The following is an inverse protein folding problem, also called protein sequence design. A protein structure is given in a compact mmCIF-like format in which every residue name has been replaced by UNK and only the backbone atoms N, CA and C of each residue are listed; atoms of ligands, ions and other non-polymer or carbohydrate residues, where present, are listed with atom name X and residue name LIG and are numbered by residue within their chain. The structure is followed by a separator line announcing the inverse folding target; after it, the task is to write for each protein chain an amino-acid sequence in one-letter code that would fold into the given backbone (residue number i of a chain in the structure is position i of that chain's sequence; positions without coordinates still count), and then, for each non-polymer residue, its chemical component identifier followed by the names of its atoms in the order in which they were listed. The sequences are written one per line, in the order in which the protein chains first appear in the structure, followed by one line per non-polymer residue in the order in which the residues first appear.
data_IF_831499100404
#
_entry.id   IF_831499100404
#
_cell.length_a   1.000
_cell.length_b   1.000
_cell.length_c   1.000
_cell.angle_alpha   90.00
_cell.angle_beta   90.00
_cell.angle_gamma   90.00
#
_symmetry.space_group_name_H-M   'P 1'
#
loop_
_entity.id
_entity.type
_entity.pdbx_description
1 polymer ?
#
# COMPACT_ATOMS: atom_id res chain seq x y z
N UNK A 1 -43.52 -14.41 -38.32
CA UNK A 1 -43.79 -15.56 -37.86
C UNK A 1 -45.43 -15.74 -38.66
N UNK A 2 -46.74 -14.55 -38.75
CA UNK A 2 -47.65 -14.92 -38.69
C UNK A 2 -47.65 -15.50 -41.00
N UNK A 3 -46.74 -15.07 -41.64
CA UNK A 3 -46.37 -15.63 -42.98
C UNK A 3 -45.88 -16.89 -43.15
N UNK A 4 -45.56 -17.53 -41.80
CA UNK A 4 -44.73 -19.14 -42.03
C UNK A 4 -45.96 -20.05 -41.63
N UNK A 5 -47.33 -19.55 -40.85
CA UNK A 5 -48.76 -19.88 -40.39
C UNK A 5 -49.85 -19.71 -41.70
N UNK A 6 -49.52 -19.66 -42.93
CA UNK A 6 -50.02 -19.45 -44.02
C UNK A 6 -51.19 -20.69 -44.21
N UNK A 7 -52.19 -21.01 -44.38
CA UNK A 7 -53.16 -21.92 -44.70
C UNK A 7 -53.15 -22.30 -45.91
N UNK A 8 -52.79 -21.56 -46.79
CA UNK A 8 -51.73 -22.29 -48.24
C UNK A 8 -50.07 -22.74 -48.31
N UNK A 9 -50.34 -23.87 -48.29
CA UNK A 9 -48.78 -24.54 -47.86
C UNK A 9 -47.87 -23.52 -49.30
N UNK A 10 -48.23 -23.27 -50.85
CA UNK A 10 -46.80 -22.69 -51.26
C UNK A 10 -46.54 -21.24 -51.14
N UNK A 11 -47.53 -20.60 -50.85
CA UNK A 11 -46.96 -18.85 -50.09
C UNK A 11 -46.26 -19.64 -48.68
N UNK A 12 -45.88 -20.36 -48.12
CA UNK A 12 -45.14 -20.50 -46.49
C UNK A 12 -43.61 -20.25 -47.31
N UNK A 13 -43.25 -18.98 -46.34
CA UNK A 13 -41.66 -19.20 -47.08
C UNK A 13 -40.90 -20.36 -46.93
N UNK A 14 -39.91 -20.29 -47.82
CA UNK A 14 -38.74 -21.23 -47.61
C UNK A 14 -37.87 -21.19 -46.45
N UNK A 15 -37.17 -22.17 -45.16
CA UNK A 15 -36.19 -22.03 -44.76
C UNK A 15 -35.25 -20.95 -44.55
N UNK A 16 -34.71 -20.98 -46.53
CA UNK A 16 -33.91 -20.34 -46.61
C UNK A 16 -33.81 -18.75 -46.64
N UNK A 17 -35.45 -18.32 -46.98
CA UNK A 17 -36.19 -17.62 -46.65
C UNK A 17 -36.26 -16.82 -45.63
N UNK A 18 -36.88 -17.85 -44.63
CA UNK A 18 -36.87 -17.32 -43.22
C UNK A 18 -35.33 -16.88 -42.29
N UNK A 19 -34.56 -17.89 -42.78
CA UNK A 19 -33.08 -17.64 -41.91
C UNK A 19 -32.40 -16.52 -42.86
N UNK A 20 -32.79 -15.88 -44.54
CA UNK A 20 -32.01 -14.78 -44.90
C UNK A 20 -33.13 -13.99 -44.34
N UNK A 21 -34.34 -13.66 -43.74
CA UNK A 21 -35.35 -12.81 -43.16
C UNK A 21 -34.75 -12.35 -41.33
N UNK A 22 -34.39 -13.60 -40.98
CA UNK A 22 -33.87 -13.82 -39.72
C UNK A 22 -32.62 -12.56 -39.85
N UNK A 23 -31.04 -13.15 -40.74
CA UNK A 23 -29.98 -12.84 -40.80
C UNK A 23 -30.04 -11.16 -41.17
N UNK A 24 -30.98 -10.65 -41.65
CA UNK A 24 -30.82 -9.49 -42.13
C UNK A 24 -32.04 -8.60 -41.31
N UNK A 25 -32.91 -9.09 -40.20
CA UNK A 25 -33.52 -8.52 -38.90
C UNK A 25 -32.44 -8.32 -37.77
N UNK A 26 -31.28 -9.24 -37.36
CA UNK A 26 -30.56 -9.06 -36.48
C UNK A 26 -28.92 -9.27 -37.63
N UNK A 27 -28.58 -7.95 -38.09
CA UNK A 27 -27.11 -8.26 -38.77
C UNK A 27 -26.10 -8.52 -37.94
N UNK A 28 -26.00 -8.11 -36.53
CA UNK A 28 -25.01 -8.20 -35.81
C UNK A 28 -25.34 -8.70 -34.32
N UNK A 29 -25.67 -9.99 -34.97
CA UNK A 29 -25.38 -11.54 -34.19
C UNK A 29 -24.23 -11.51 -33.05
N UNK A 30 -24.15 -10.79 -31.94
CA UNK A 30 -22.96 -11.63 -31.49
C UNK A 30 -23.07 -12.32 -30.57
N UNK A 31 -21.93 -13.20 -31.14
CA UNK A 31 -21.90 -14.95 -30.28
C UNK A 31 -22.70 -14.71 -29.12
N UNK A 32 -22.90 -15.15 -28.28
CA UNK A 32 -22.99 -15.33 -26.84
C UNK A 32 -21.62 -15.90 -26.54
N UNK A 33 -21.01 -16.30 -27.07
CA UNK A 33 -18.92 -16.75 -26.57
C UNK A 33 -18.38 -15.29 -26.65
N UNK A 34 -18.76 -14.68 -27.45
CA UNK A 34 -17.98 -13.40 -28.18
C UNK A 34 -18.41 -12.28 -26.53
N UNK A 35 -19.69 -12.37 -26.16
CA UNK A 35 -20.32 -11.83 -25.27
C UNK A 35 -19.31 -11.98 -24.15
N UNK A 36 -19.25 -13.57 -23.84
CA UNK A 36 -18.42 -14.28 -22.80
C UNK A 36 -17.12 -13.62 -22.68
N UNK A 37 -16.00 -13.22 -23.95
CA UNK A 37 -14.91 -13.17 -24.05
C UNK A 37 -14.56 -11.60 -23.70
N UNK A 38 -15.77 -10.65 -23.96
CA UNK A 38 -15.46 -9.62 -24.07
C UNK A 38 -15.83 -8.88 -22.33
N UNK A 39 -16.55 -9.78 -21.84
CA UNK A 39 -16.99 -9.74 -20.18
C UNK A 39 -15.84 -10.12 -20.07
N UNK A 40 -14.94 -11.29 -20.03
CA UNK A 40 -13.99 -11.59 -19.32
C UNK A 40 -12.77 -11.34 -19.49
N UNK A 41 -12.48 -10.27 -20.67
CA UNK A 41 -11.40 -9.47 -20.96
C UNK A 41 -11.38 -8.10 -19.86
N UNK A 42 -12.56 -7.80 -20.16
CA UNK A 42 -13.14 -6.17 -19.19
C UNK A 42 -12.84 -6.48 -17.27
N UNK A 43 -13.17 -7.84 -17.07
CA UNK A 43 -13.29 -8.44 -16.08
C UNK A 43 -11.57 -8.77 -15.72
N UNK A 44 -10.60 -9.01 -16.79
CA UNK A 44 -9.51 -9.12 -16.30
C UNK A 44 -8.69 -7.85 -16.08
N UNK A 45 -8.88 -6.97 -17.16
CA UNK A 45 -8.44 -5.96 -17.14
C UNK A 45 -8.80 -5.11 -15.78
N UNK A 46 -9.80 -5.11 -15.09
CA UNK A 46 -10.39 -4.64 -13.89
C UNK A 46 -9.42 -5.24 -12.66
N UNK A 47 -9.63 -6.27 -12.56
CA UNK A 47 -8.67 -6.97 -11.58
C UNK A 47 -7.31 -6.79 -11.97
N UNK A 48 -6.29 -6.50 -12.86
CA UNK A 48 -5.39 -6.28 -12.92
C UNK A 48 -5.05 -4.92 -12.96
N UNK A 49 -5.99 -4.07 -12.75
CA UNK A 49 -5.84 -2.47 -12.62
C UNK A 49 -5.99 -1.84 -11.02
N UNK A 50 -7.02 -3.39 -9.97
CA UNK A 50 -7.51 -3.49 -8.66
C UNK A 50 -6.36 -3.64 -7.73
N UNK A 51 -5.69 -5.03 -9.04
CA UNK A 51 -4.24 -5.51 -7.49
C UNK A 51 -3.09 -4.52 -8.14
N UNK A 52 -2.92 -3.76 -9.02
CA UNK A 52 -1.39 -2.82 -10.07
C UNK A 52 -2.03 -1.78 -8.39
N UNK A 53 -3.03 -1.18 -8.26
CA UNK A 53 -3.50 -0.52 -7.21
C UNK A 53 -3.72 -0.69 -5.77
N UNK A 54 -4.05 -1.70 -5.07
CA UNK A 54 -3.59 -2.58 -4.00
C UNK A 54 -1.77 -2.71 -3.71
N UNK A 55 -1.70 -3.55 -4.87
CA UNK A 55 -0.10 -3.47 -4.88
C UNK A 55 0.88 -2.66 -3.95
N UNK A 56 0.12 -0.94 -5.36
CA UNK A 56 0.55 0.52 -4.98
C UNK A 56 0.53 0.56 -3.61
N UNK A 57 -0.70 0.66 -2.41
CA UNK A 57 -0.49 1.45 -1.48
C UNK A 57 -0.25 0.39 -0.37
N UNK A 58 -0.05 -1.10 -0.54
CA UNK A 58 0.72 -1.95 0.49
C UNK A 58 2.53 -1.48 0.34
N UNK A 59 2.84 -1.27 -0.93
CA UNK A 59 4.40 -0.73 -0.99
C UNK A 59 4.61 1.02 -0.35
N UNK A 60 3.64 1.78 -0.71
CA UNK A 60 3.50 2.87 0.16
C UNK A 60 3.29 2.44 2.08
N UNK A 61 2.44 2.01 2.01
CA UNK A 61 2.39 1.40 3.72
C UNK A 61 3.51 0.51 4.31
N UNK A 62 4.16 0.02 3.14
CA UNK A 62 5.13 -1.20 3.60
C UNK A 62 6.42 -0.33 3.99
N UNK A 63 6.61 0.89 3.31
CA UNK A 63 7.85 1.97 3.11
C UNK A 63 7.69 3.00 4.62
N UNK A 64 6.36 3.44 4.90
CA UNK A 64 6.07 4.13 6.30
C UNK A 64 6.45 3.21 7.16
N UNK A 65 5.80 1.91 7.57
CA UNK A 65 6.29 1.18 8.59
C UNK A 65 7.41 0.80 8.95
N UNK A 66 8.55 0.66 7.69
CA UNK A 66 9.72 0.06 7.81
C UNK A 66 10.65 1.52 8.18
N UNK A 67 10.02 2.90 7.41
CA UNK A 67 10.85 3.92 8.06
C UNK A 67 10.50 4.21 9.40
N UNK A 68 9.02 3.84 10.08
CA UNK A 68 8.67 4.31 11.75
C UNK A 68 9.71 3.35 12.61
N UNK A 69 9.65 1.91 12.39
CA UNK A 69 10.58 0.63 12.57
C UNK A 69 11.99 1.04 12.62
N UNK A 70 12.95 1.48 11.70
CA UNK A 70 14.32 2.14 12.13
C UNK A 70 14.67 3.12 12.70
N UNK A 71 13.27 4.15 12.38
CA UNK A 71 13.50 5.57 13.54
C UNK A 71 13.44 4.89 15.06
N UNK A 72 12.86 4.35 15.66
CA UNK A 72 12.61 3.85 16.88
C UNK A 72 13.71 2.49 17.35
N UNK A 73 14.30 2.18 16.31
CA UNK A 73 14.98 0.76 16.78
C UNK A 73 16.50 0.77 15.54
N UNK A 74 17.42 0.29 16.69
CA UNK A 74 18.86 0.24 15.78
C UNK A 74 18.78 -0.87 14.56
N UNK A 75 18.91 -0.11 13.38
CA UNK A 75 19.09 -1.44 12.45
C UNK A 75 19.21 -2.50 12.33
N UNK A 76 20.26 -3.19 13.22
CA UNK A 76 20.58 -4.78 13.41
C UNK A 76 19.35 -5.61 13.83
N UNK A 77 18.26 -4.18 14.92
CA UNK A 77 17.49 -4.95 15.70
C UNK A 77 16.12 -5.42 14.67
N UNK A 78 15.79 -4.14 14.26
CA UNK A 78 14.77 -3.45 12.83
C UNK A 78 14.79 -4.64 12.48
N UNK A 79 16.30 -4.90 11.60
CA UNK A 79 16.45 -6.19 10.38
C UNK A 79 16.53 -7.59 10.99
N UNK A 80 16.36 -8.16 12.19
CA UNK A 80 16.13 -9.14 12.99
C UNK A 80 14.20 -9.28 12.98
N UNK A 81 13.79 -8.22 13.69
CA UNK A 81 12.42 -7.84 14.04
C UNK A 81 11.64 -8.53 12.72
N UNK A 82 12.02 -7.70 11.31
CA UNK A 82 11.20 -7.68 10.05
C UNK A 82 11.49 -8.94 9.28
N UNK A 83 12.35 -9.66 10.08
CA UNK A 83 12.83 -11.09 9.67
C UNK A 83 11.79 -12.68 10.59
N UNK A 84 11.38 -11.58 11.18
CA UNK A 84 10.81 -12.96 12.26
C UNK A 84 11.26 -13.40 13.42
N UNK A 85 13.33 -12.74 13.27
CA UNK A 85 14.13 -13.16 14.22
C UNK A 85 13.69 -12.70 15.72
N UNK A 86 14.22 -13.26 16.44
CA UNK A 86 14.84 -12.37 18.22
C UNK A 86 15.93 -11.97 18.15
N UNK A 87 15.58 -11.09 18.51
CA UNK A 87 17.32 -10.31 18.91
C UNK A 87 17.63 -10.78 20.73
N UNK A 88 18.99 -10.84 20.21
CA UNK A 88 19.54 -11.33 21.44
C UNK A 88 20.33 -10.45 21.98
N UNK A 89 20.44 -10.07 23.50
CA UNK A 89 20.90 -8.96 24.16
C UNK A 89 22.69 -9.47 23.67
N UNK A 90 22.89 -7.69 23.59
CA UNK A 90 24.36 -7.71 23.08
C UNK A 90 25.17 -7.17 24.19
N UNK A 91 26.39 -8.07 24.26
CA UNK A 91 27.61 -7.12 25.13
C UNK A 91 28.41 -6.73 24.44
N UNK A 92 29.20 -5.69 25.19
CA UNK A 92 29.82 -4.58 24.47
C UNK A 92 31.30 -4.57 25.61
N UNK A 93 32.40 -5.20 25.14
CA UNK A 93 33.68 -4.83 26.15
C UNK A 93 34.04 -3.60 26.60
N UNK A 94 33.45 -2.30 25.76
CA UNK A 94 33.53 -0.72 26.01
C UNK A 94 32.47 -0.46 25.71
N UNK A 95 32.16 0.40 25.94
CA UNK A 95 31.01 1.33 25.22
C UNK A 95 31.31 2.66 25.88
N UNK A 96 30.88 4.21 24.94
CA UNK A 96 31.22 5.12 25.12
C UNK A 96 29.57 5.68 25.36
N UNK A 97 29.21 6.66 26.56
CA UNK A 97 27.96 7.11 26.66
C UNK A 97 28.01 8.53 26.48
N UNK A 98 27.23 9.01 25.49
CA UNK A 98 27.03 10.76 25.27
C UNK A 98 25.62 11.53 26.26
N UNK A 99 25.74 11.63 27.34
CA UNK A 99 25.07 12.57 28.09
C UNK A 99 24.94 14.32 27.06
N UNK A 100 23.81 14.74 27.23
CA UNK A 100 23.72 15.95 26.72
C UNK A 100 22.35 16.51 27.39
N UNK A 101 22.15 17.63 27.91
CA UNK A 101 21.05 18.64 28.34
C UNK A 101 21.26 19.72 28.02
N UNK A 102 19.34 20.28 27.82
CA UNK A 102 19.68 21.47 27.34
C UNK A 102 19.20 22.42 27.93
N UNK A 103 20.61 23.65 28.20
CA UNK A 103 21.14 24.57 29.14
C UNK A 103 19.47 24.79 29.32
N UNK A 104 18.84 25.68 30.28
CA UNK A 104 18.03 26.56 29.95
C UNK A 104 16.62 26.31 29.29
N UNK A 105 16.13 25.15 29.19
CA UNK A 105 15.06 24.32 28.62
C UNK A 105 13.34 24.86 29.22
N UNK A 106 13.86 24.73 30.50
CA UNK A 106 12.71 25.48 31.40
C UNK A 106 12.33 26.80 30.98
N UNK A 107 13.56 27.29 30.93
CA UNK A 107 12.87 28.92 30.41
C UNK A 107 12.13 29.28 29.25
N UNK A 108 12.74 28.78 28.07
CA UNK A 108 12.89 27.97 26.83
C UNK A 108 11.18 27.81 26.78
N UNK A 109 10.79 26.99 27.62
CA UNK A 109 9.42 26.30 27.19
C UNK A 109 8.60 27.45 28.43
N UNK A 110 8.55 27.65 29.04
CA UNK A 110 7.98 28.61 29.64
C UNK A 110 7.62 30.23 28.68
N UNK A 111 8.66 30.41 28.10
CA UNK A 111 8.42 31.82 26.99
C UNK A 111 7.73 31.35 25.43
N UNK A 112 7.87 30.12 25.44
CA UNK A 112 7.25 29.57 23.95
C UNK A 112 6.14 28.70 24.28
N UNK A 113 5.20 28.91 22.53
CA UNK A 113 3.88 28.13 23.32
C UNK A 113 4.47 27.00 22.76
N UNK A 114 3.17 25.89 23.04
CA UNK A 114 3.67 24.26 22.82
C UNK A 114 3.94 24.02 21.49
N UNK A 115 3.82 24.02 20.54
CA UNK A 115 4.04 24.42 19.38
C UNK A 115 5.57 24.28 18.60
N UNK A 116 5.93 25.80 19.11
CA UNK A 116 7.30 25.72 18.77
C UNK A 116 7.97 25.22 19.60
N UNK A 117 7.53 24.88 21.17
CA UNK A 117 8.57 23.48 21.74
C UNK A 117 8.80 22.86 21.01
N UNK A 118 7.58 21.78 20.65
CA UNK A 118 7.56 20.84 19.97
C UNK A 118 8.38 20.67 18.62
N UNK A 119 8.61 22.00 17.55
CA UNK A 119 8.80 21.98 16.17
C UNK A 119 10.52 22.40 16.56
N UNK A 120 11.29 22.63 17.74
CA UNK A 120 12.27 22.69 18.38
C UNK A 120 12.84 21.55 18.69
N UNK A 121 12.38 20.84 19.32
CA UNK A 121 12.46 19.15 19.82
C UNK A 121 12.64 18.93 18.61
N UNK A 122 11.55 18.65 17.90
CA UNK A 122 11.41 17.68 16.16
C UNK A 122 12.95 17.86 16.02
N UNK A 123 13.38 19.50 15.53
CA UNK A 123 14.57 19.92 14.67
C UNK A 123 15.75 19.50 15.09
N UNK A 124 15.88 19.32 16.78
CA UNK A 124 17.14 19.33 16.92
C UNK A 124 17.29 17.43 17.40
N UNK A 125 16.00 16.63 17.69
CA UNK A 125 16.31 15.31 17.61
C UNK A 125 16.01 14.73 16.09
N UNK A 126 15.52 15.13 15.34
CA UNK A 126 15.65 15.58 13.67
C UNK A 126 17.44 15.39 13.22
N UNK A 127 18.31 16.46 13.84
CA UNK A 127 19.54 16.81 13.26
C UNK A 127 20.82 15.62 13.92
N UNK A 128 19.90 15.09 15.68
CA UNK A 128 20.95 14.32 15.87
C UNK A 128 20.58 13.15 15.41
N UNK A 129 19.65 12.66 14.97
CA UNK A 129 19.59 11.85 14.41
C UNK A 129 19.79 11.34 12.75
N UNK A 130 20.06 12.68 11.75
CA UNK A 130 20.66 12.53 10.87
C UNK A 130 22.22 12.48 11.16
N UNK A 131 22.76 12.77 12.13
CA UNK A 131 24.49 13.05 12.36
C UNK A 131 24.30 11.23 13.00
N UNK A 132 23.92 10.58 13.41
CA UNK A 132 24.38 9.38 13.80
C UNK A 132 24.17 8.28 12.85
N UNK A 133 23.07 8.51 11.94
CA UNK A 133 22.83 7.87 10.58
C UNK A 133 23.77 7.38 9.75
N UNK A 134 25.48 8.42 9.59
CA UNK A 134 26.42 8.78 9.57
C UNK A 134 27.68 8.25 10.33
N UNK A 135 27.04 7.34 11.48
CA UNK A 135 28.17 6.54 12.49
C UNK A 135 27.57 5.65 12.57
N UNK A 136 28.22 4.47 12.97
CA UNK A 136 27.84 3.34 14.28
C UNK A 136 27.88 3.97 15.27
N UNK A 137 27.33 4.65 15.62
CA UNK A 137 26.66 5.27 16.65
C UNK A 137 25.14 4.56 17.50
N UNK A 138 24.57 4.72 18.43
CA UNK A 138 23.47 3.97 18.90
C UNK A 138 22.65 4.76 19.76
N UNK A 139 21.14 5.61 19.33
CA UNK A 139 20.24 6.01 19.85
C UNK A 139 19.94 4.91 21.62
N UNK A 140 20.23 5.10 22.84
CA UNK A 140 19.81 4.49 24.03
C UNK A 140 18.15 5.45 23.87
N UNK A 141 17.07 4.89 23.97
CA UNK A 141 16.11 5.14 24.12
C UNK A 141 15.83 4.11 25.87
N UNK A 142 15.28 5.06 27.22
CA UNK A 142 15.39 4.39 28.21
C UNK A 142 14.11 4.73 28.84
N UNK A 143 13.18 3.82 28.91
CA UNK A 143 11.73 3.53 29.32
C UNK A 143 12.11 4.33 30.96
N UNK A 144 11.25 5.57 31.25
CA UNK A 144 11.97 6.35 32.10
C UNK A 144 11.25 5.79 33.62
N UNK A 145 11.13 4.59 34.08
CA UNK A 145 11.03 4.16 35.20
C UNK A 145 11.93 3.10 36.05
N UNK A 146 12.72 2.16 34.93
CA UNK A 146 14.02 1.13 35.23
C UNK A 146 14.74 0.95 35.54
N UNK A 147 15.34 2.40 36.03
CA UNK A 147 16.44 2.06 37.10
C UNK A 147 16.15 3.16 38.35
N UNK A 148 15.38 2.57 39.65
CA UNK A 148 15.27 2.62 40.97
C UNK A 148 15.88 1.84 41.58
#
# INVERSE_FOLDING_TARGET
IKKCWSHNVPMRPTFEQVKKMLDKMNPHKVSPVDMMMNLMEKYSKHLEAIVAERTQDLLQEKQKTDRLLYSMLPKPVADDLRQGRTTEAQSFASATVYFSDIVGFTQLSGASTPHQVVNFLNQLYTTFDDIIDNYDVYKVETIGDACK
#
